data_IF_713949432328
#
_entry.id   IF_713949432328
#
_cell.length_a   1.000
_cell.length_b   1.000
_cell.length_c   1.000
_cell.angle_alpha   90.00
_cell.angle_beta   90.00
_cell.angle_gamma   90.00
#
_symmetry.space_group_name_H-M   'P 1'
#
loop_
_entity.id
_entity.type
_entity.pdbx_description
1 polymer ?
#
# COMPACT_ATOMS: atom_id res chain seq x y z
N UNK A 1 -10.07 55.56 -16.80
CA UNK A 1 -11.08 54.57 -15.54
C UNK A 1 -10.21 53.30 -14.98
N UNK A 2 -9.52 53.37 -13.35
CA UNK A 2 -8.76 52.35 -12.70
C UNK A 2 -9.27 50.73 -12.65
N UNK A 3 -8.77 49.48 -13.67
CA UNK A 3 -8.71 48.71 -13.72
C UNK A 3 -8.30 48.05 -12.12
N UNK A 4 -9.55 47.59 -10.95
CA UNK A 4 -9.04 46.81 -10.50
C UNK A 4 -8.88 44.99 -10.19
N UNK A 5 -7.99 44.61 -9.53
CA UNK A 5 -7.71 43.58 -9.68
C UNK A 5 -8.56 42.58 -8.93
N UNK A 6 -8.76 41.50 -9.46
CA UNK A 6 -9.81 40.48 -9.14
C UNK A 6 -9.24 39.96 -7.63
N UNK A 7 -10.56 40.45 -6.94
CA UNK A 7 -10.10 39.70 -5.11
C UNK A 7 -9.96 38.00 -5.20
N UNK A 8 -8.63 37.98 -4.96
CA UNK A 8 -8.62 36.60 -4.75
C UNK A 8 -9.85 36.35 -3.73
N UNK A 9 -10.92 35.60 -3.71
CA UNK A 9 -11.34 35.33 -2.42
C UNK A 9 -10.65 34.08 -1.67
N UNK A 10 -11.01 34.03 -0.74
CA UNK A 10 -10.11 33.21 0.44
C UNK A 10 -9.98 31.85 -0.06
N UNK A 11 -8.89 31.40 0.09
CA UNK A 11 -8.21 29.78 -0.29
C UNK A 11 -9.78 29.36 0.60
N UNK A 12 -10.40 28.21 -0.37
CA UNK A 12 -11.56 26.85 0.52
C UNK A 12 -10.22 26.28 1.31
N UNK A 13 -11.15 25.95 2.79
CA UNK A 13 -10.42 24.98 3.36
C UNK A 13 -10.02 23.46 2.58
N UNK A 14 -9.10 23.10 3.33
CA UNK A 14 -8.81 21.52 2.17
C UNK A 14 -9.85 20.69 2.56
N UNK A 15 -11.00 19.71 1.89
CA UNK A 15 -12.07 19.15 2.08
C UNK A 15 -11.37 17.75 3.00
N UNK A 16 -11.87 17.68 4.37
CA UNK A 16 -11.65 16.42 4.55
C UNK A 16 -12.81 15.29 5.05
N UNK A 17 -12.24 14.01 4.67
CA UNK A 17 -13.39 12.89 4.42
C UNK A 17 -13.34 12.73 5.97
N UNK A 18 -14.70 12.46 6.14
CA UNK A 18 -15.52 12.18 7.72
C UNK A 18 -14.46 10.45 8.24
N UNK A 19 -14.21 10.29 9.58
CA UNK A 19 -13.99 9.28 9.98
C UNK A 19 -15.18 7.95 9.40
N UNK A 20 -13.89 7.01 9.04
CA UNK A 20 -14.70 5.65 8.46
C UNK A 20 -14.74 5.34 7.15
N UNK A 21 -15.14 6.89 6.03
CA UNK A 21 -15.36 7.39 4.72
C UNK A 21 -14.13 6.24 4.33
N UNK A 22 -12.92 6.07 4.46
CA UNK A 22 -11.31 6.21 3.45
C UNK A 22 -11.19 4.58 4.10
N UNK A 23 -11.98 4.47 5.18
CA UNK A 23 -11.90 2.52 5.57
C UNK A 23 -12.41 2.24 4.60
N UNK A 24 -13.99 2.57 4.82
CA UNK A 24 -14.84 1.37 4.11
C UNK A 24 -14.77 1.48 2.42
N UNK A 25 -13.62 3.05 1.75
CA UNK A 25 -13.45 2.54 0.72
C UNK A 25 -12.05 1.49 0.59
N UNK A 26 -11.38 1.46 1.04
CA UNK A 26 -10.09 0.76 1.46
C UNK A 26 -10.41 -0.81 1.39
N UNK A 27 -11.46 -1.20 2.43
CA UNK A 27 -12.18 -2.29 2.40
C UNK A 27 -12.44 -2.86 0.50
N UNK A 28 -13.42 -1.48 0.30
CA UNK A 28 -14.03 -2.09 -0.48
C UNK A 28 -13.59 -2.54 -1.95
N UNK A 29 -11.61 -1.51 -2.11
CA UNK A 29 -10.80 -1.64 -3.10
C UNK A 29 -10.00 -3.00 -2.70
N UNK A 30 -9.63 -3.43 -1.72
CA UNK A 30 -9.00 -4.49 -1.27
C UNK A 30 -9.71 -5.92 -1.26
N UNK A 31 -11.20 -5.80 -0.73
CA UNK A 31 -11.89 -6.66 -1.01
C UNK A 31 -12.13 -6.94 -3.08
N UNK A 32 -11.88 -6.36 -3.73
CA UNK A 32 -12.53 -6.31 -5.27
C UNK A 32 -10.75 -7.02 -5.96
N UNK A 33 -9.87 -7.08 -5.42
CA UNK A 33 -8.79 -6.83 -5.96
C UNK A 33 -7.86 -8.45 -5.49
N UNK A 34 -7.32 -9.13 -5.87
CA UNK A 34 -6.58 -10.02 -5.64
C UNK A 34 -4.50 -9.88 -5.43
N UNK A 35 -4.36 -8.24 -5.53
CA UNK A 35 -3.09 -8.02 -5.14
C UNK A 35 -2.56 -8.18 -3.55
N UNK A 36 -1.29 -8.64 -3.36
CA UNK A 36 -0.07 -9.14 -2.22
C UNK A 36 -0.59 -7.69 -1.58
N UNK A 37 -0.70 -7.83 -0.32
CA UNK A 37 -0.36 -6.58 0.14
C UNK A 37 0.54 -6.36 1.06
N UNK A 38 0.99 -7.86 1.15
CA UNK A 38 2.48 -7.54 1.78
C UNK A 38 3.40 -7.56 0.86
N UNK A 39 4.40 -6.29 1.10
CA UNK A 39 5.80 -6.28 -0.11
C UNK A 39 6.46 -7.30 -0.29
N UNK A 40 6.34 -7.70 -1.33
CA UNK A 40 8.07 -9.11 -2.01
C UNK A 40 8.90 -9.16 -1.46
N UNK A 41 9.86 -8.40 -1.44
CA UNK A 41 11.14 -8.24 -1.23
C UNK A 41 11.40 -8.68 0.67
N UNK A 42 10.68 -7.61 1.40
CA UNK A 42 10.61 -8.15 2.80
C UNK A 42 9.91 -9.26 2.97
N UNK A 43 9.04 -9.67 2.53
CA UNK A 43 8.65 -10.78 2.73
C UNK A 43 9.62 -12.06 2.24
N UNK A 44 10.41 -12.21 1.14
CA UNK A 44 11.29 -13.00 0.50
C UNK A 44 12.62 -13.05 1.65
N UNK A 45 13.17 -12.06 2.33
CA UNK A 45 13.75 -11.68 3.03
C UNK A 45 13.69 -12.53 4.60
N UNK A 46 12.53 -12.45 5.03
CA UNK A 46 11.71 -12.92 5.92
C UNK A 46 11.58 -14.34 5.59
N UNK A 47 11.28 -14.90 4.52
CA UNK A 47 11.29 -17.12 4.60
C UNK A 47 12.87 -16.76 4.65
N UNK A 48 13.55 -16.15 3.90
CA UNK A 48 15.79 -16.80 3.82
C UNK A 48 15.87 -16.76 5.24
N UNK A 49 15.58 -15.81 6.28
CA UNK A 49 15.77 -15.51 7.45
C UNK A 49 14.99 -16.99 8.32
N UNK A 50 13.86 -17.11 8.28
CA UNK A 50 13.19 -18.53 9.11
C UNK A 50 14.13 -19.70 8.61
N UNK A 51 14.33 -20.18 7.20
CA UNK A 51 14.93 -20.77 6.95
C UNK A 51 16.26 -21.03 7.09
N UNK A 52 17.12 -20.25 7.19
CA UNK A 52 18.80 -20.48 7.88
C UNK A 52 18.45 -20.77 8.94
N UNK A 53 17.71 -20.56 9.79
CA UNK A 53 17.61 -21.41 11.36
C UNK A 53 17.55 -22.45 11.05
N UNK A 54 17.01 -23.45 9.88
CA UNK A 54 16.44 -24.59 9.93
C UNK A 54 17.65 -25.62 9.10
N UNK A 55 18.45 -25.15 7.88
CA UNK A 55 19.24 -25.34 6.88
C UNK A 55 20.22 -24.33 6.23
N UNK A 56 21.35 -24.12 6.24
CA UNK A 56 21.93 -23.04 5.68
C UNK A 56 22.06 -23.99 4.24
N UNK A 57 22.04 -22.40 3.65
CA UNK A 57 22.09 -22.78 2.28
C UNK A 57 21.47 -23.19 1.06
N UNK A 58 20.04 -22.96 1.82
CA UNK A 58 18.90 -23.45 0.87
C UNK A 58 18.49 -22.52 -0.29
N UNK A 59 18.19 -22.74 -1.50
CA UNK A 59 18.19 -22.24 -2.64
C UNK A 59 16.61 -21.92 -2.63
N UNK A 60 15.73 -21.32 -3.09
CA UNK A 60 14.41 -20.96 -3.54
C UNK A 60 14.09 -20.64 -4.71
N UNK A 61 12.88 -21.25 -5.34
CA UNK A 61 12.39 -20.91 -6.62
C UNK A 61 11.64 -19.81 -6.42
N UNK A 62 11.22 -18.89 -7.79
CA UNK A 62 10.35 -17.56 -7.29
C UNK A 62 8.86 -17.91 -7.37
N UNK A 63 8.54 -19.30 -7.46
CA UNK A 63 7.29 -19.68 -7.51
C UNK A 63 6.82 -20.00 -5.81
N UNK A 64 8.00 -20.87 -5.61
CA UNK A 64 7.52 -21.12 -4.09
C UNK A 64 7.98 -20.19 -2.70
N UNK A 65 8.42 -18.86 -3.40
CA UNK A 65 8.22 -17.55 -2.32
C UNK A 65 6.91 -17.21 -2.71
N UNK A 66 6.75 -17.22 -3.89
CA UNK A 66 4.60 -16.68 -3.85
C UNK A 66 3.89 -17.37 -3.48
N UNK A 67 4.33 -18.82 -3.65
CA UNK A 67 3.17 -20.13 -3.06
C UNK A 67 3.52 -19.94 -0.80
N UNK A 68 4.11 -19.22 -0.60
CA UNK A 68 4.09 -18.88 0.51
C UNK A 68 3.59 -18.14 1.50
N UNK A 69 3.03 -17.00 -0.03
CA UNK A 69 2.36 -15.30 0.35
C UNK A 69 0.97 -15.44 0.20
N UNK A 70 0.30 -16.50 -0.16
CA UNK A 70 -1.01 -16.88 -1.16
C UNK A 70 -1.91 -16.21 -0.22
#
# INVERSE_FOLDING_TARGET
ARKSAPSTGGVKKPHRYRPGTVALREIRRYQKSTELLIRKLPFQRLVREIAQDFKTDLRFQSAAIGALQV
#
